data_IF_274710789070
#
_entry.id   IF_274710789070
#
_cell.length_a   1.000
_cell.length_b   1.000
_cell.length_c   1.000
_cell.angle_alpha   90.00
_cell.angle_beta   90.00
_cell.angle_gamma   90.00
#
_symmetry.space_group_name_H-M   'P 1'
#
loop_
_entity.id
_entity.type
_entity.pdbx_description
1 polymer ?
#
# COMPACT_ATOMS: atom_id res chain seq x y z
N UNK A 1 26.11 -5.40 31.90
CA UNK A 1 25.76 -4.84 30.68
C UNK A 1 25.00 -5.81 29.27
N UNK A 2 23.96 -4.68 28.81
CA UNK A 2 22.91 -5.05 27.97
C UNK A 2 23.84 -5.33 26.87
N UNK A 3 23.38 -6.66 26.55
CA UNK A 3 23.42 -6.95 25.46
C UNK A 3 23.70 -5.79 23.58
N UNK A 4 24.67 -5.73 23.16
CA UNK A 4 24.13 -4.27 22.05
C UNK A 4 22.50 -4.66 21.31
N UNK A 5 21.67 -3.48 21.05
CA UNK A 5 21.23 -4.62 19.91
C UNK A 5 21.31 -4.47 18.43
N UNK A 6 20.71 -5.82 18.37
CA UNK A 6 21.36 -6.50 17.16
C UNK A 6 20.45 -7.32 16.11
N UNK A 7 20.72 -7.37 14.95
CA UNK A 7 19.82 -8.17 14.11
C UNK A 7 19.72 -9.56 14.44
N UNK A 8 18.61 -10.25 14.64
CA UNK A 8 19.25 -11.51 14.75
C UNK A 8 18.26 -12.48 14.04
N UNK A 9 19.05 -13.09 13.56
CA UNK A 9 18.83 -14.30 12.19
C UNK A 9 17.74 -15.41 12.34
N UNK A 10 17.89 -15.80 13.58
CA UNK A 10 16.82 -16.91 14.10
C UNK A 10 15.57 -16.44 13.97
N UNK A 11 15.25 -15.33 14.60
CA UNK A 11 13.70 -14.83 14.02
C UNK A 11 13.35 -14.35 12.59
N UNK A 12 14.05 -13.57 12.37
CA UNK A 12 14.49 -13.81 10.52
C UNK A 12 13.46 -14.71 9.99
N UNK A 13 14.89 -15.75 10.53
CA UNK A 13 14.86 -17.31 9.53
C UNK A 13 13.16 -17.70 9.82
N UNK A 14 12.50 -17.53 10.60
CA UNK A 14 11.29 -18.47 10.69
C UNK A 14 10.48 -17.60 9.56
N UNK A 15 10.10 -16.19 9.53
CA UNK A 15 9.57 -15.90 8.68
C UNK A 15 10.03 -16.27 7.30
N UNK A 16 11.32 -16.19 7.20
CA UNK A 16 12.23 -16.62 5.64
C UNK A 16 11.60 -17.74 5.41
N UNK A 17 11.95 -18.61 5.68
CA UNK A 17 11.60 -20.00 5.40
C UNK A 17 10.40 -20.51 5.16
N UNK A 18 8.98 -19.61 5.98
CA UNK A 18 7.57 -19.81 5.42
C UNK A 18 7.37 -19.30 4.10
N UNK A 19 8.21 -18.45 3.91
CA UNK A 19 8.14 -17.47 1.96
C UNK A 19 8.55 -18.56 0.87
N UNK A 20 7.39 -18.49 0.12
CA UNK A 20 7.54 -18.91 -1.64
C UNK A 20 8.70 -18.00 -2.24
N UNK A 21 9.00 -16.81 -1.15
CA UNK A 21 9.98 -15.27 -2.25
C UNK A 21 10.00 -14.91 -1.57
N UNK A 22 11.45 -14.64 -1.51
CA UNK A 22 11.83 -13.34 -0.47
C UNK A 22 12.31 -12.38 -0.95
N UNK A 23 11.75 -11.26 -1.08
CA UNK A 23 11.92 -10.00 -1.56
C UNK A 23 12.07 -8.67 -0.43
N UNK A 24 13.54 -8.64 -0.21
CA UNK A 24 13.53 -7.22 0.91
C UNK A 24 14.32 -6.05 0.25
N UNK A 25 13.70 -4.99 1.45
CA UNK A 25 14.28 -3.50 1.04
C UNK A 25 14.63 -3.21 2.38
N UNK A 26 15.29 -2.20 1.60
CA UNK A 26 16.47 -1.71 3.06
C UNK A 26 16.20 0.11 2.72
N UNK A 27 15.38 0.50 3.71
CA UNK A 27 15.04 1.96 3.88
C UNK A 27 16.32 2.56 4.78
N UNK A 28 17.11 3.85 4.67
CA UNK A 28 17.74 4.12 5.63
C UNK A 28 17.02 5.20 6.27
N UNK A 29 16.76 5.10 7.77
CA UNK A 29 16.14 6.52 8.67
C UNK A 29 16.09 7.85 8.33
N UNK A 30 17.62 8.38 7.34
CA UNK A 30 17.72 9.47 7.64
C UNK A 30 17.58 10.12 5.69
N UNK A 31 16.71 8.93 5.18
CA UNK A 31 16.86 9.63 3.62
C UNK A 31 17.92 9.25 2.80
N UNK A 32 18.71 8.66 3.00
CA UNK A 32 20.03 8.71 2.35
C UNK A 32 19.63 7.62 0.88
N UNK A 33 18.93 6.23 1.26
CA UNK A 33 18.84 5.36 0.08
C UNK A 33 17.91 4.49 0.76
N UNK A 34 16.88 4.13 -0.74
CA UNK A 34 16.36 2.96 -0.54
C UNK A 34 16.82 1.86 -1.73
N UNK A 35 17.05 0.55 -0.94
CA UNK A 35 17.11 -0.31 -2.44
C UNK A 35 15.99 -1.64 -2.17
N UNK A 36 16.28 -2.51 -2.78
CA UNK A 36 15.42 -3.87 -3.35
C UNK A 36 16.19 -4.71 -3.31
N UNK A 37 15.95 -6.10 -3.04
CA UNK A 37 16.61 -7.26 -3.62
C UNK A 37 15.63 -8.27 -3.92
N UNK A 38 15.57 -9.22 -4.53
CA UNK A 38 14.75 -10.09 -4.90
C UNK A 38 15.46 -11.24 -4.73
N UNK A 39 15.19 -12.36 -3.87
CA UNK A 39 16.56 -13.74 -3.19
C UNK A 39 15.62 -14.61 -3.76
N UNK A 40 14.09 -14.61 -4.28
CA UNK A 40 13.71 -16.07 -4.84
C UNK A 40 13.31 -16.55 -3.71
N UNK A 41 13.83 -17.61 -3.35
CA UNK A 41 13.93 -19.01 -1.89
C UNK A 41 15.28 -19.12 -1.43
N UNK A 42 16.13 -17.59 -1.51
CA UNK A 42 17.61 -17.94 -0.76
C UNK A 42 17.56 -17.34 0.10
N UNK A 43 17.07 -17.86 1.64
CA UNK A 43 16.96 -17.54 2.20
C UNK A 43 18.27 -17.16 3.51
N UNK A 44 19.38 -18.15 3.30
CA UNK A 44 20.90 -17.87 4.16
C UNK A 44 21.24 -16.42 3.24
N UNK A 45 21.18 -15.95 2.43
CA UNK A 45 21.81 -14.82 1.39
C UNK A 45 20.49 -13.86 1.56
N UNK A 46 19.59 -14.02 2.06
CA UNK A 46 18.67 -12.89 2.71
C UNK A 46 18.77 -12.08 3.89
N UNK A 47 19.33 -13.46 4.54
CA UNK A 47 19.57 -13.51 6.15
C UNK A 47 20.92 -12.58 5.85
N UNK A 48 22.00 -13.17 5.46
CA UNK A 48 23.36 -12.12 5.67
C UNK A 48 23.38 -10.92 4.90
N UNK A 49 22.43 -10.77 4.11
CA UNK A 49 22.16 -9.16 3.77
C UNK A 49 21.07 -8.33 4.33
N UNK A 50 20.20 -8.76 4.91
CA UNK A 50 19.82 -7.77 5.84
C UNK A 50 19.99 -7.65 7.22
N UNK A 51 21.21 -8.57 8.09
CA UNK A 51 21.95 -8.69 9.09
C UNK A 51 22.87 -7.52 8.63
N UNK A 52 23.71 -7.51 7.74
CA UNK A 52 24.82 -6.52 6.96
C UNK A 52 23.88 -5.24 7.04
N UNK A 53 22.79 -5.31 6.32
CA UNK A 53 22.18 -3.56 5.77
C UNK A 53 21.35 -3.31 7.55
N UNK A 54 21.46 -3.75 8.04
CA UNK A 54 20.42 -3.26 9.78
C UNK A 54 21.84 -3.05 10.74
N UNK A 55 23.10 -3.66 10.26
CA UNK A 55 24.17 -3.24 11.31
C UNK A 55 24.50 -2.11 10.41
N UNK A 56 24.73 -1.63 9.27
CA UNK A 56 25.03 -0.28 8.46
C UNK A 56 24.00 0.58 9.17
N UNK A 57 22.35 0.14 9.77
CA UNK A 57 21.80 1.42 10.35
C UNK A 57 20.54 1.22 9.39
N UNK A 58 20.24 0.75 8.26
CA UNK A 58 19.27 0.51 7.32
C UNK A 58 17.88 -0.18 8.65
N UNK A 59 17.18 0.03 7.79
CA UNK A 59 15.94 -0.90 8.25
C UNK A 59 15.21 -1.06 7.56
N UNK A 60 15.40 -2.95 7.78
CA UNK A 60 14.54 -3.77 7.20
C UNK A 60 13.38 -4.52 6.83
N UNK A 61 12.82 -4.32 5.43
CA UNK A 61 11.74 -4.76 4.96
C UNK A 61 11.45 -5.95 4.31
N UNK A 62 10.37 -6.51 4.45
CA UNK A 62 9.97 -7.49 3.30
C UNK A 62 8.50 -7.05 2.54
N UNK A 63 8.70 -7.39 1.59
CA UNK A 63 7.61 -7.11 0.60
C UNK A 63 6.72 -8.37 1.00
N UNK A 64 5.01 -8.12 1.68
CA UNK A 64 4.14 -8.55 1.82
C UNK A 64 3.81 -10.18 0.99
N UNK A 65 3.49 -9.30 -0.32
CA UNK A 65 2.88 -9.77 -1.27
C UNK A 65 4.10 -10.70 -2.35
N UNK A 66 4.07 -11.67 -3.39
CA UNK A 66 4.82 -11.77 -4.53
C UNK A 66 5.02 -10.72 -5.31
N UNK A 67 6.16 -10.53 -5.93
CA UNK A 67 6.77 -9.43 -7.12
C UNK A 67 6.79 -10.33 -7.86
N UNK A 68 7.15 -9.55 -8.91
CA UNK A 68 7.53 -10.18 -10.42
C UNK A 68 9.11 -10.25 -10.66
N UNK A 69 9.60 -11.59 -11.01
CA UNK A 69 11.29 -11.78 -10.43
C UNK A 69 11.78 -10.80 -11.16
N UNK A 70 13.09 -10.64 -10.33
CA UNK A 70 14.37 -10.08 -10.47
C UNK A 70 13.97 -8.67 -10.81
N UNK A 71 13.04 -8.15 -9.66
CA UNK A 71 13.27 -6.47 -9.07
C UNK A 71 14.30 -6.52 -7.97
N UNK A 72 15.18 -5.44 -8.39
CA UNK A 72 16.14 -5.43 -7.51
C UNK A 72 15.53 -3.37 -7.04
N UNK A 73 14.48 -3.00 -6.80
CA UNK A 73 14.01 -2.43 -6.20
C UNK A 73 12.69 -2.05 -5.52
N UNK A 74 12.73 -1.02 -4.69
CA UNK A 74 10.81 -0.96 -3.90
C UNK A 74 9.82 -1.35 -5.34
N UNK A 75 9.26 -2.30 -5.12
CA UNK A 75 8.15 -2.33 -5.81
C UNK A 75 6.87 -1.17 -5.26
N UNK A 76 6.13 -1.31 -7.29
CA UNK A 76 5.13 -0.50 -6.88
C UNK A 76 4.09 -1.51 -7.03
N UNK A 77 2.92 -1.23 -7.13
CA UNK A 77 1.97 -1.76 -7.72
C UNK A 77 1.72 -3.04 -9.11
N UNK A 78 1.95 -2.59 -10.17
CA UNK A 78 2.47 -3.12 -11.19
C UNK A 78 3.49 -4.21 -11.24
N UNK A 79 4.18 -4.13 -10.61
CA UNK A 79 5.66 -4.99 -10.19
C UNK A 79 4.60 -6.14 -9.12
N UNK A 80 3.41 -6.10 -8.22
CA UNK A 80 2.93 -7.38 -7.79
C UNK A 80 2.42 -8.25 -8.91
N UNK A 81 2.33 -9.99 -8.66
CA UNK A 81 2.21 -10.87 -9.33
C UNK A 81 0.92 -11.50 -8.55
N UNK A 82 0.77 -12.02 -7.62
CA UNK A 82 -0.06 -12.50 -6.71
C UNK A 82 0.07 -12.44 -5.20
N UNK A 83 -1.16 -12.11 -4.58
CA UNK A 83 -1.21 -12.17 -3.11
C UNK A 83 -0.82 -13.11 -2.33
N UNK A 84 -0.50 -13.35 -1.08
CA UNK A 84 -0.10 -14.64 -0.33
C UNK A 84 -0.82 -14.24 1.41
N UNK A 85 -0.97 -13.08 1.28
CA UNK A 85 -1.56 -12.47 2.75
C UNK A 85 -2.13 -11.38 2.78
N UNK A 86 -3.51 -11.42 3.09
CA UNK A 86 -4.07 -10.15 3.55
C UNK A 86 -3.45 -9.91 5.01
N UNK A 87 -3.14 -8.23 5.50
CA UNK A 87 -2.22 -7.62 6.35
C UNK A 87 -3.10 -6.26 6.85
N UNK A 88 -2.42 -5.54 7.76
CA UNK A 88 -2.98 -4.83 8.69
C UNK A 88 -1.37 -4.47 9.70
N UNK A 89 -1.59 -2.88 9.43
CA UNK A 89 -0.06 -2.56 10.23
C UNK A 89 -1.22 -1.20 11.69
N UNK A 90 -0.71 -1.35 12.28
CA UNK A 90 -1.78 -0.83 13.39
C UNK A 90 -0.51 0.09 14.14
N UNK A 91 -0.25 1.01 14.02
CA UNK A 91 0.24 2.30 14.85
C UNK A 91 -0.15 2.83 16.13
N UNK A 92 0.72 3.64 17.05
CA UNK A 92 0.24 4.37 18.10
C UNK A 92 -0.50 5.17 17.68
N UNK A 93 -1.59 5.68 18.99
CA UNK A 93 -2.27 6.87 17.69
C UNK A 93 -1.35 7.96 17.47
N UNK A 94 -1.80 8.76 16.58
CA UNK A 94 -0.85 9.82 16.84
C UNK A 94 -0.93 11.81 17.93
N UNK A 95 -2.07 11.48 18.46
CA UNK A 95 -2.51 12.12 19.14
C UNK A 95 -1.72 11.86 20.69
N UNK A 96 -0.85 10.69 20.50
CA UNK A 96 -0.93 9.93 21.90
C UNK A 96 -2.09 9.34 22.52
N UNK A 97 -1.79 8.73 23.70
CA UNK A 97 -2.44 7.92 24.26
C UNK A 97 -2.05 6.13 24.88
N UNK A 98 -2.57 5.68 25.12
CA UNK A 98 -1.92 4.54 25.69
C UNK A 98 -1.77 3.45 24.68
N UNK A 99 -0.71 2.54 24.09
CA UNK A 99 -0.87 1.74 23.45
C UNK A 99 -0.46 0.78 23.97
N UNK A 100 -1.38 -0.18 24.42
CA UNK A 100 -1.15 -1.56 25.23
C UNK A 100 -1.06 -2.61 23.76
N UNK A 101 -0.21 -2.84 23.08
CA UNK A 101 0.12 -4.19 22.32
C UNK A 101 -0.10 -5.28 22.82
N UNK A 102 0.01 -5.73 23.38
CA UNK A 102 -0.32 -7.19 24.25
C UNK A 102 -1.94 -7.02 24.49
N UNK A 103 -2.75 -6.44 24.76
CA UNK A 103 -3.93 -6.29 24.50
C UNK A 103 -4.28 -6.16 23.50
N UNK A 104 -3.86 -5.75 22.57
CA UNK A 104 -4.65 -5.08 20.81
C UNK A 104 -4.28 -6.78 20.46
N UNK A 105 -3.18 -7.45 20.38
CA UNK A 105 -2.58 -8.75 20.00
C UNK A 105 -3.32 -9.85 20.50
N UNK A 106 -3.81 -9.71 21.73
CA UNK A 106 -4.66 -10.58 22.45
C UNK A 106 -6.26 -10.63 21.94
N UNK A 107 -6.73 -9.59 21.58
CA UNK A 107 -7.93 -9.47 21.21
C UNK A 107 -7.85 -9.63 19.54
N UNK A 108 -6.98 -9.35 19.05
CA UNK A 108 -6.77 -10.00 17.50
C UNK A 108 -6.73 -11.20 17.51
N UNK A 109 -6.14 -12.20 18.56
CA UNK A 109 -6.06 -13.86 18.73
C UNK A 109 -7.51 -13.94 18.78
N UNK A 110 -8.45 -13.29 19.22
CA UNK A 110 -9.97 -13.78 20.11
C UNK A 110 -10.81 -13.24 19.24
N UNK A 111 -10.97 -13.47 17.94
CA UNK A 111 -11.70 -13.53 17.06
C UNK A 111 -12.07 -14.51 16.18
N UNK A 112 -13.36 -14.28 15.34
CA UNK A 112 -13.35 -15.55 14.47
C UNK A 112 -12.80 -16.37 13.71
N UNK A 113 -11.78 -14.78 13.70
CA UNK A 113 -10.47 -15.20 11.55
C UNK A 113 -9.60 -14.71 12.56
N UNK A 114 -8.80 -15.31 13.54
CA UNK A 114 -7.69 -15.09 13.90
C UNK A 114 -6.63 -14.83 13.00
N UNK A 115 -4.88 -13.53 12.81
CA UNK A 115 -4.08 -13.94 12.19
C UNK A 115 -3.60 -14.75 12.20
N UNK A 116 -2.72 -15.54 11.46
CA UNK A 116 -1.73 -16.35 10.96
C UNK A 116 -0.56 -15.96 12.13
N UNK A 117 -0.38 -14.88 12.17
CA UNK A 117 0.76 -14.14 12.71
C UNK A 117 0.94 -12.91 13.12
N UNK A 118 1.27 -12.65 14.36
CA UNK A 118 1.24 -11.46 14.52
C UNK A 118 2.81 -10.98 14.82
N UNK A 119 3.69 -9.69 14.26
CA UNK A 119 4.35 -9.08 14.36
C UNK A 119 4.97 -7.46 14.97
N UNK A 120 5.44 -7.73 16.58
CA UNK A 120 5.72 -6.11 17.32
C UNK A 120 6.60 -6.04 16.72
N UNK A 121 6.66 -4.74 15.45
CA UNK A 121 7.43 -3.93 14.68
C UNK A 121 8.09 -2.90 15.12
N UNK A 122 8.51 -3.20 16.55
CA UNK A 122 9.11 -2.30 17.14
C UNK A 122 8.99 -0.96 17.77
N UNK A 123 7.46 -0.35 16.73
CA UNK A 123 6.98 1.18 16.92
C UNK A 123 5.28 0.73 16.94
N UNK A 124 4.97 -0.20 15.91
CA UNK A 124 3.55 -0.77 16.10
C UNK A 124 3.03 -2.53 16.03
N UNK A 125 2.07 -2.79 15.83
CA UNK A 125 1.72 -4.52 15.01
C UNK A 125 1.33 -4.85 14.00
N UNK A 126 1.96 -5.44 13.48
CA UNK A 126 1.69 -5.91 12.01
C UNK A 126 0.79 -7.57 11.91
N UNK A 127 -0.06 -7.67 11.28
CA UNK A 127 -0.69 -8.78 11.40
C UNK A 127 -1.40 -9.29 10.05
N UNK A 128 -1.00 -10.61 9.83
CA UNK A 128 -0.70 -11.37 8.97
C UNK A 128 -1.68 -12.76 8.76
N UNK A 129 -3.06 -12.37 7.60
CA UNK A 129 -3.30 -14.06 7.71
C UNK A 129 -3.17 -14.05 6.53
N UNK A 130 -2.46 -15.72 6.66
CA UNK A 130 -2.12 -16.37 5.51
C UNK A 130 -3.33 -17.05 4.43
N UNK A 131 -3.23 -16.73 2.72
CA UNK A 131 -4.15 -17.43 2.03
C UNK A 131 -3.63 -18.99 2.00
N UNK A 132 -4.26 -19.74 1.61
CA UNK A 132 -4.64 -20.70 1.14
C UNK A 132 -3.82 -21.35 -0.03
N UNK A 133 -3.73 -20.46 -0.78
CA UNK A 133 -3.34 -20.07 -2.25
C UNK A 133 -2.44 -18.27 -2.74
N UNK A 134 -2.16 -18.86 -3.47
CA UNK A 134 -1.76 -17.41 -4.64
C UNK A 134 -3.04 -16.73 -5.22
N UNK A 135 -3.22 -15.33 -4.41
CA UNK A 135 -4.77 -15.13 -5.31
C UNK A 135 -4.17 -13.98 -6.19
N UNK A 136 -4.54 -14.14 -7.34
CA UNK A 136 -4.55 -12.85 -8.46
C UNK A 136 -5.21 -11.90 -8.48
N UNK A 137 -6.52 -12.27 -8.21
CA UNK A 137 -7.08 -10.73 -7.81
C UNK A 137 -6.63 -9.90 -6.88
N UNK A 138 -5.60 -9.20 -7.24
CA UNK A 138 -5.08 -8.35 -6.38
C UNK A 138 -6.09 -7.14 -6.06
N UNK A 139 -7.30 -6.64 -6.64
CA UNK A 139 -8.17 -5.58 -6.54
C UNK A 139 -9.09 -6.10 -5.48
N UNK A 140 -9.47 -7.30 -5.53
CA UNK A 140 -10.02 -8.81 -4.36
C UNK A 140 -9.27 -8.36 -2.72
N UNK A 141 -8.05 -8.33 -3.39
CA UNK A 141 -7.14 -8.81 -1.92
C UNK A 141 -7.53 -7.19 -1.16
N UNK A 142 -6.51 -6.17 -1.65
CA UNK A 142 -7.03 -4.46 -1.38
C UNK A 142 -8.27 -4.75 -0.85
N UNK A 143 -9.46 -4.98 -1.21
CA UNK A 143 -10.73 -4.85 -0.74
C UNK A 143 -10.67 -5.39 0.81
N UNK A 144 -10.41 -6.68 0.75
CA UNK A 144 -9.96 -7.37 2.04
C UNK A 144 -9.36 -6.20 2.93
N UNK A 145 -8.03 -6.35 2.55
CA UNK A 145 -7.16 -5.36 3.08
C UNK A 145 -8.32 -4.26 4.31
N UNK A 146 -8.86 -4.09 3.22
CA UNK A 146 -9.65 -2.51 3.72
C UNK A 146 -10.84 -2.68 4.46
N UNK A 147 -11.48 -3.72 4.76
CA UNK A 147 -12.11 -4.33 5.63
C UNK A 147 -11.38 -4.68 6.60
N UNK A 148 -10.63 -5.20 6.63
CA UNK A 148 -9.30 -6.04 7.95
C UNK A 148 -8.99 -4.66 8.45
N UNK A 149 -8.46 -3.47 7.86
CA UNK A 149 -8.16 -1.85 8.22
C UNK A 149 -8.96 -1.32 9.04
N UNK A 150 -10.58 -1.49 8.33
CA UNK A 150 -11.68 -0.65 8.86
C UNK A 150 -11.98 -1.25 10.39
N UNK A 151 -11.52 -2.98 10.41
CA UNK A 151 -12.25 -3.05 11.00
C UNK A 151 -11.99 -3.09 12.60
N UNK A 152 -10.23 -2.99 12.63
CA UNK A 152 -9.20 -2.63 13.95
C UNK A 152 -9.15 -1.34 13.73
N UNK A 153 -9.55 -0.25 12.84
CA UNK A 153 -9.38 1.31 12.89
C UNK A 153 -7.91 1.80 12.69
N UNK A 154 -7.37 0.58 11.88
CA UNK A 154 -5.76 0.62 11.40
C UNK A 154 -5.44 1.82 10.96
N UNK A 155 -4.22 1.75 10.34
CA UNK A 155 -3.30 2.94 9.57
C UNK A 155 -3.31 2.43 7.76
N UNK A 156 -3.81 3.47 7.38
CA UNK A 156 -3.73 3.27 5.46
C UNK A 156 -2.93 2.62 5.17
N UNK A 157 -2.98 0.92 5.06
CA UNK A 157 -1.92 0.19 4.55
C UNK A 157 -2.39 -0.96 3.71
N UNK A 158 -3.98 -0.75 2.99
CA UNK A 158 -4.41 -1.73 2.59
C UNK A 158 -3.52 -2.07 0.96
N UNK A 159 -2.59 -1.34 0.72
CA UNK A 159 -2.42 -1.34 -0.63
C UNK A 159 -1.39 -2.69 -0.50
N UNK A 160 -1.72 -3.84 -1.69
CA UNK A 160 -0.79 -4.80 -2.09
C UNK A 160 1.08 -4.82 -2.27
N UNK A 161 1.03 -3.60 -2.30
CA UNK A 161 2.41 -3.42 -2.68
C UNK A 161 3.23 -2.90 -1.25
N UNK A 162 2.33 -3.62 -0.18
CA UNK A 162 2.97 -2.66 1.08
C UNK A 162 4.64 -3.67 1.76
N UNK A 163 5.13 -2.96 2.10
CA UNK A 163 6.33 -3.41 2.98
C UNK A 163 6.03 -3.07 4.46
N UNK A 164 6.43 -4.90 5.05
CA UNK A 164 6.34 -4.79 6.23
C UNK A 164 7.85 -4.54 7.00
N UNK A 165 7.66 -4.59 8.06
CA UNK A 165 8.88 -4.78 8.91
C UNK A 165 9.47 -7.06 9.18
N UNK A 166 11.02 -6.33 8.76
CA UNK A 166 11.18 -8.06 9.40
C UNK A 166 11.57 -8.14 10.64
N UNK A 167 10.67 -9.21 11.28
CA UNK A 167 11.19 -9.62 12.42
C UNK A 167 12.83 -10.08 12.64
N UNK A 168 12.86 -9.94 13.89
CA UNK A 168 14.51 -10.11 13.98
C UNK A 168 15.34 -9.10 13.58
N UNK A 169 15.01 -7.71 12.95
CA UNK A 169 15.36 -6.59 12.31
C UNK A 169 15.35 -5.44 13.83
N UNK A 170 16.56 -4.75 13.59
CA UNK A 170 16.29 -3.70 14.53
C UNK A 170 15.84 -2.30 13.63
N UNK A 171 14.62 -1.93 14.57
CA UNK A 171 13.87 -0.57 13.81
C UNK A 171 14.73 0.72 14.51
N UNK A 172 15.29 1.27 13.62
CA UNK A 172 15.94 2.85 13.53
C UNK A 172 15.14 3.76 13.49
N UNK A 173 14.25 4.12 14.42
CA UNK A 173 13.86 5.57 14.37
C UNK A 173 14.39 6.94 13.41
N UNK A 174 13.69 7.35 12.99
CA UNK A 174 14.25 8.61 11.97
C UNK A 174 14.39 9.87 13.09
N UNK A 175 14.85 11.12 12.85
CA UNK A 175 14.89 11.94 13.59
C UNK A 175 14.15 12.65 14.30
N UNK A 176 12.92 12.31 13.83
CA UNK A 176 11.86 13.43 14.11
C UNK A 176 11.11 11.41 15.02
N UNK A 177 10.83 10.99 14.61
CA UNK A 177 10.91 9.71 16.09
C UNK A 177 11.90 10.34 17.02
N UNK A 178 13.08 9.79 16.60
CA UNK A 178 14.17 10.31 17.94
C UNK A 178 13.76 11.23 19.07
N UNK A 179 13.31 13.00 18.37
CA UNK A 179 12.97 13.68 18.98
C UNK A 179 11.56 13.59 19.87
N UNK A 180 10.97 12.34 19.04
CA UNK A 180 9.83 11.93 20.00
C UNK A 180 9.66 11.27 21.31
N UNK A 181 11.24 10.74 21.60
CA UNK A 181 11.13 9.70 22.48
C UNK A 181 11.48 8.43 22.24
N UNK A 182 11.69 8.01 20.79
CA UNK A 182 11.87 6.70 19.94
C UNK A 182 13.27 6.40 20.12
N UNK A 183 13.37 5.39 20.52
CA UNK A 183 14.80 4.23 20.08
C UNK A 183 14.74 3.39 19.60
N UNK A 184 15.60 2.59 19.53
CA UNK A 184 15.77 1.42 18.23
C UNK A 184 15.20 0.74 19.36
N UNK A 185 14.68 -0.72 18.34
CA UNK A 185 13.92 -1.43 18.98
C UNK A 185 14.11 -2.92 18.26
N UNK A 186 14.29 -3.95 18.82
CA UNK A 186 13.90 -5.30 17.99
C UNK A 186 12.45 -5.86 17.80
N UNK A 187 12.37 -5.90 16.18
CA UNK A 187 10.88 -6.70 16.04
C UNK A 187 11.26 -7.67 15.87
N UNK A 188 10.18 -8.26 16.79
CA UNK A 188 9.68 -9.86 17.02
C UNK A 188 8.24 -10.42 16.90
N UNK A 189 7.98 -11.44 16.72
CA UNK A 189 7.32 -12.56 16.81
C UNK A 189 6.44 -11.91 17.96
N UNK A 190 5.24 -11.62 17.94
CA UNK A 190 4.21 -12.04 19.83
C UNK A 190 3.44 -13.04 19.42
N UNK A 191 3.19 -13.70 17.98
CA UNK A 191 2.35 -15.01 18.05
C UNK A 191 3.47 -15.38 16.26
N UNK A 192 3.57 -16.32 16.41
CA UNK A 192 4.19 -17.10 15.37
C UNK A 192 3.28 -17.57 14.23
N UNK A 193 3.79 -17.95 13.45
CA UNK A 193 2.69 -18.92 12.02
C UNK A 193 2.37 -20.25 12.71
N UNK A 194 1.47 -20.62 13.16
CA UNK A 194 1.08 -21.36 13.19
C UNK A 194 -0.21 -22.25 12.27
N UNK A 195 0.19 -21.83 11.20
CA UNK A 195 -0.08 -22.99 9.63
C UNK A 195 -1.32 -22.62 9.19
N UNK A 196 -2.34 -21.91 10.23
CA UNK A 196 -3.54 -21.27 9.62
C UNK A 196 -3.74 -20.73 8.26
N UNK A 197 -4.41 -20.81 7.16
CA UNK A 197 -4.51 -20.71 6.45
C UNK A 197 -6.08 -20.12 5.83
N UNK A 198 -6.26 -19.32 4.83
CA UNK A 198 -7.67 -19.04 4.66
C UNK A 198 -7.73 -18.99 3.19
N UNK A 199 -9.04 -19.00 2.99
CA UNK A 199 -9.82 -18.60 1.38
C UNK A 199 -9.94 -17.78 1.57
N UNK A 200 -9.82 -16.30 0.69
CA UNK A 200 -10.13 -15.09 -0.12
C UNK A 200 -11.86 -14.26 0.90
N UNK A 201 -12.64 -15.38 0.62
CA UNK A 201 -13.83 -15.24 0.74
C UNK A 201 -14.22 -15.59 1.97
N UNK A 202 -13.58 -16.59 2.57
CA UNK A 202 -13.74 -16.73 3.76
C UNK A 202 -13.41 -15.32 4.97
N UNK A 203 -12.31 -14.95 4.76
CA UNK A 203 -11.37 -13.62 5.05
C UNK A 203 -12.79 -12.51 4.94
N UNK A 204 -13.51 -12.34 3.16
CA UNK A 204 -14.16 -11.24 3.31
C UNK A 204 -15.17 -11.70 3.86
N UNK A 205 -15.86 -12.49 3.93
CA UNK A 205 -17.00 -12.82 5.11
C UNK A 205 -16.82 -12.72 6.77
N UNK A 206 -15.61 -13.03 6.76
CA UNK A 206 -15.42 -12.41 8.47
C UNK A 206 -14.99 -11.15 9.05
N UNK A 207 -15.03 -10.50 7.82
CA UNK A 207 -14.85 -9.24 8.36
C UNK A 207 -15.98 -8.58 8.05
N UNK A 208 -17.00 -7.13 8.10
CA UNK A 208 -18.10 -6.73 8.07
C UNK A 208 -17.30 -5.87 6.51
N UNK A 209 -18.00 -5.08 5.35
CA UNK A 209 -17.96 -4.68 4.57
C UNK A 209 -17.60 -3.04 4.88
N UNK A 210 -15.93 -2.56 4.19
CA UNK A 210 -14.91 -1.50 4.60
C UNK A 210 -16.37 -0.70 4.49
N UNK A 211 -16.11 0.77 5.60
CA UNK A 211 -16.83 1.49 5.68
C UNK A 211 -16.64 2.18 4.73
N UNK A 212 -17.69 2.78 3.93
CA UNK A 212 -17.42 4.14 2.47
C UNK A 212 -16.89 5.39 3.17
N UNK A 213 -15.54 4.94 2.76
CA UNK A 213 -14.05 6.05 3.24
C UNK A 213 -14.68 7.22 2.59
N UNK A 214 -15.49 8.11 3.54
CA UNK A 214 -15.65 9.32 3.52
C UNK A 214 -15.01 10.22 2.90
N UNK A 215 -13.44 9.91 3.36
CA UNK A 215 -11.85 10.17 2.41
C UNK A 215 -11.60 10.16 0.89
N UNK A 216 -12.69 8.89 0.53
CA UNK A 216 -12.59 8.20 -1.19
C UNK A 216 -13.84 8.35 -1.62
N UNK A 217 -14.84 8.57 -0.73
CA UNK A 217 -16.42 9.00 -1.46
C UNK A 217 -16.00 10.20 -2.31
N UNK A 218 -16.13 10.59 -3.67
CA UNK A 218 -16.56 12.09 -4.10
C UNK A 218 -17.07 13.07 -3.70
N UNK A 219 -16.55 13.75 -2.40
CA UNK A 219 -17.60 14.82 -2.02
C UNK A 219 -17.57 16.09 -3.12
N UNK A 220 -18.34 15.41 -3.60
CA UNK A 220 -19.11 16.54 -4.47
C UNK A 220 -19.47 17.94 -3.74
N UNK A 221 -18.98 18.32 -2.94
CA UNK A 221 -19.00 19.50 -1.98
C UNK A 221 -17.74 20.21 -2.05
N UNK A 222 -16.38 19.22 -1.99
CA UNK A 222 -15.46 19.93 -1.82
C UNK A 222 -14.26 20.05 -2.44
N UNK A 223 -14.84 19.71 -4.37
CA UNK A 223 -13.79 20.26 -4.79
C UNK A 223 -13.78 21.98 -5.16
N UNK A 224 -12.81 22.51 -4.27
CA UNK A 224 -12.55 24.25 -5.03
C UNK A 224 -12.14 23.95 -6.30
N UNK A 225 -13.26 24.09 -7.40
CA UNK A 225 -12.32 24.31 -8.95
C UNK A 225 -12.23 25.56 -8.83
N UNK A 226 -10.93 25.93 -9.60
CA UNK A 226 -11.06 27.69 -9.55
C UNK A 226 -12.18 28.25 -10.78
N UNK A 227 -12.12 29.21 -10.37
CA UNK A 227 -13.39 30.12 -11.33
C UNK A 227 -13.53 29.51 -12.92
N UNK A 228 -12.56 30.00 -13.17
CA UNK A 228 -11.87 29.48 -14.64
C UNK A 228 -11.86 27.80 -15.39
N UNK A 229 -12.08 26.81 -14.35
CA UNK A 229 -12.51 25.75 -14.91
C UNK A 229 -13.74 25.15 -15.03
N UNK A 230 -14.50 24.87 -16.22
CA UNK A 230 -15.80 24.59 -16.19
C UNK A 230 -15.44 22.99 -16.17
N UNK A 231 -15.96 22.37 -15.20
CA UNK A 231 -16.57 20.46 -15.33
C UNK A 231 -17.34 20.41 -16.68
N UNK A 232 -16.35 19.12 -16.98
CA UNK A 232 -17.21 18.73 -18.32
C UNK A 232 -17.39 17.50 -18.69
N UNK A 233 -18.57 16.91 -18.86
CA UNK A 233 -18.96 15.89 -19.24
C UNK A 233 -18.84 15.68 -20.79
N UNK A 234 -18.59 14.02 -21.28
CA UNK A 234 -18.63 13.76 -22.63
C UNK A 234 -19.91 14.18 -23.56
N UNK A 235 -21.18 14.56 -23.06
CA UNK A 235 -21.93 15.20 -23.21
C UNK A 235 -21.73 16.70 -24.12
N UNK A 236 -21.08 17.43 -22.91
CA UNK A 236 -20.56 18.97 -23.33
C UNK A 236 -19.65 18.88 -24.32
N UNK A 237 -18.89 17.65 -24.45
CA UNK A 237 -18.20 17.67 -25.88
C UNK A 237 -18.63 17.30 -27.26
N UNK A 238 -19.73 16.63 -27.15
CA UNK A 238 -20.58 16.09 -28.04
C UNK A 238 -20.07 14.81 -28.64
N UNK A 239 -19.56 14.04 -27.79
CA UNK A 239 -18.65 12.64 -28.74
C UNK A 239 -19.83 11.79 -28.12
N UNK A 240 -19.95 11.02 -29.45
CA UNK A 240 -20.51 9.83 -29.77
C UNK A 240 -20.43 8.91 -28.61
N UNK A 241 -20.77 8.17 -28.40
CA UNK A 241 -20.92 6.67 -27.67
C UNK A 241 -19.75 5.54 -27.85
N UNK A 242 -19.52 5.59 -28.96
CA UNK A 242 -17.82 4.42 -30.05
C UNK A 242 -17.16 5.53 -29.69
N UNK A 243 -16.56 6.88 -29.24
CA UNK A 243 -15.66 7.31 -29.10
C UNK A 243 -14.49 6.79 -28.25
N UNK A 244 -13.11 6.94 -28.71
CA UNK A 244 -12.12 6.54 -27.39
C UNK A 244 -12.12 7.33 -26.56
N UNK A 245 -12.47 8.83 -26.58
CA UNK A 245 -12.35 9.63 -25.65
C UNK A 245 -13.74 9.41 -23.92
N UNK A 246 -14.45 9.06 -24.81
CA UNK A 246 -16.02 8.65 -24.20
C UNK A 246 -15.73 7.69 -23.55
N UNK A 247 -15.55 6.67 -24.23
CA UNK A 247 -14.64 5.02 -23.48
C UNK A 247 -13.91 5.20 -22.34
N UNK A 248 -12.96 6.16 -22.32
CA UNK A 248 -11.85 6.03 -21.30
C UNK A 248 -12.70 7.20 -20.11
N UNK A 249 -13.16 8.25 -20.63
CA UNK A 249 -13.75 8.81 -19.22
C UNK A 249 -14.69 8.31 -18.14
N UNK A 250 -15.84 7.60 -19.25
CA UNK A 250 -17.07 6.71 -18.78
C UNK A 250 -16.72 5.34 -18.28
N UNK A 251 -15.94 4.72 -18.26
CA UNK A 251 -15.08 3.50 -18.25
C UNK A 251 -14.86 3.50 -16.57
N UNK A 252 -15.98 2.52 -15.89
CA UNK A 252 -15.78 2.40 -14.56
C UNK A 252 -13.89 2.30 -14.67
N UNK A 253 -13.41 2.89 -12.96
CA UNK A 253 -12.03 2.44 -13.14
C UNK A 253 -11.35 1.37 -13.09
N UNK A 254 -10.25 0.57 -13.33
CA UNK A 254 -10.27 -0.83 -13.67
C UNK A 254 -8.96 -0.37 -12.43
N UNK A 255 -8.33 -1.53 -12.24
CA UNK A 255 -7.26 -1.87 -11.04
C UNK A 255 -6.29 -0.96 -11.07
N UNK A 256 -5.77 0.15 -12.23
CA UNK A 256 -5.15 0.72 -12.16
C UNK A 256 -5.10 2.47 -12.89
N UNK A 257 -6.24 2.49 -11.31
CA UNK A 257 -6.80 4.20 -11.53
C UNK A 257 -5.53 5.10 -11.92
N UNK A 258 -5.03 4.91 -11.65
CA UNK A 258 -3.60 6.01 -12.26
C UNK A 258 -3.57 5.99 -13.51
N UNK A 259 -2.76 4.69 -14.11
CA UNK A 259 -3.02 4.88 -15.35
C UNK A 259 -4.17 4.87 -16.14
N UNK A 260 -5.61 4.30 -15.76
CA UNK A 260 -6.63 4.57 -16.47
C UNK A 260 -7.00 6.01 -16.74
N UNK A 261 -6.71 7.30 -15.99
CA UNK A 261 -6.52 8.38 -15.39
C UNK A 261 -5.51 9.11 -16.68
N UNK A 262 -4.66 8.36 -16.47
CA UNK A 262 -3.18 8.80 -17.50
C UNK A 262 -3.82 8.83 -19.03
N UNK A 263 -4.49 7.51 -19.46
CA UNK A 263 -4.52 6.65 -20.34
C UNK A 263 -5.64 7.99 -21.50
N UNK A 264 -6.73 7.97 -20.22
CA UNK A 264 -7.76 9.50 -20.59
C UNK A 264 -6.99 10.71 -20.93
N UNK A 265 -6.10 11.00 -20.22
CA UNK A 265 -5.40 12.64 -20.44
C UNK A 265 -4.77 12.43 -22.03
N UNK A 266 -4.10 11.55 -21.83
CA UNK A 266 -3.37 11.39 -23.42
C UNK A 266 -4.17 11.22 -24.59
N UNK A 267 -5.36 10.31 -24.62
CA UNK A 267 -6.54 10.84 -25.66
C UNK A 267 -7.19 11.98 -25.60
N UNK A 268 -7.22 12.93 -24.75
CA UNK A 268 -7.83 14.51 -24.93
C UNK A 268 -6.99 15.04 -24.91
N UNK A 269 -5.67 14.27 -25.00
CA UNK A 269 -4.17 15.34 -25.15
C UNK A 269 -4.18 15.38 -27.19
N UNK A 270 -4.19 14.68 -27.44
CA UNK A 270 -3.74 13.91 -29.02
C UNK A 270 -5.19 14.09 -29.57
N UNK A 271 -6.04 14.59 -28.97
CA UNK A 271 -7.34 15.22 -29.96
C UNK A 271 -6.75 16.34 -29.58
N UNK A 272 -6.38 17.05 -29.08
CA UNK A 272 -5.34 18.70 -29.68
C UNK A 272 -6.54 19.72 -27.83
N UNK A 273 -7.07 18.79 -27.05
CA UNK A 273 -7.85 19.25 -26.23
C UNK A 273 -7.13 20.34 -25.48
N UNK A 274 -7.97 21.57 -25.15
CA UNK A 274 -7.05 22.49 -23.99
C UNK A 274 -6.89 22.02 -22.32
N UNK A 275 -5.90 22.08 -21.89
CA UNK A 275 -5.43 21.58 -20.83
C UNK A 275 -6.66 22.08 -19.92
N UNK A 276 -7.42 23.12 -19.56
CA UNK A 276 -8.79 23.98 -18.99
C UNK A 276 -9.84 23.04 -19.33
N UNK A 277 -9.67 22.15 -20.11
CA UNK A 277 -10.63 21.11 -20.75
C UNK A 277 -10.37 19.76 -20.12
N UNK A 278 -9.06 18.91 -20.15
CA UNK A 278 -8.65 18.14 -19.83
C UNK A 278 -8.84 17.73 -18.22
N UNK A 279 -8.77 19.04 -17.37
CA UNK A 279 -8.74 18.93 -16.24
C UNK A 279 -10.04 19.16 -15.91
N UNK A 280 -10.84 19.78 -16.53
CA UNK A 280 -12.51 19.81 -16.22
C UNK A 280 -12.99 18.57 -16.40
N UNK A 281 -12.54 17.60 -17.63
CA UNK A 281 -13.41 16.72 -17.47
C UNK A 281 -12.61 15.21 -16.08
N UNK A 282 -11.23 15.40 -15.92
CA UNK A 282 -10.46 15.09 -15.34
C UNK A 282 -11.01 15.27 -13.71
N UNK A 283 -11.65 15.99 -13.52
CA UNK A 283 -12.38 16.19 -11.73
C UNK A 283 -13.63 16.40 -11.92
N UNK A 284 -14.35 15.95 -12.96
CA UNK A 284 -15.82 16.19 -13.31
C UNK A 284 -16.51 15.04 -12.34
N UNK A 285 -16.76 14.75 -10.92
CA UNK A 285 -17.63 14.14 -10.16
C UNK A 285 -18.49 12.78 -11.12
N UNK A 286 -19.11 13.92 -12.01
CA UNK A 286 -19.84 12.82 -13.07
C UNK A 286 -19.40 12.00 -13.62
N UNK A 287 -18.17 11.82 -13.93
CA UNK A 287 -16.93 11.11 -14.94
C UNK A 287 -16.55 9.97 -13.82
N UNK A 288 -16.64 8.74 -14.27
CA UNK A 288 -16.17 7.52 -13.57
C UNK A 288 -14.84 7.85 -13.73
N UNK A 289 -14.07 8.13 -14.56
CA UNK A 289 -12.05 8.19 -14.55
C UNK A 289 -11.88 9.30 -13.70
N UNK A 290 -12.64 10.48 -13.18
CA UNK A 290 -12.51 11.67 -12.02
C UNK A 290 -11.69 10.99 -10.62
N UNK A 291 -12.61 9.84 -10.41
CA UNK A 291 -12.72 8.81 -9.06
C UNK A 291 -11.25 8.92 -8.27
N UNK A 292 -9.79 8.81 -9.36
CA UNK A 292 -8.92 8.46 -9.16
C UNK A 292 -7.85 9.98 -8.26
N UNK A 293 -8.64 11.06 -9.43
CA UNK A 293 -8.31 12.66 -9.08
C UNK A 293 -8.77 12.84 -8.19
N UNK A 294 -10.32 12.44 -7.83
CA UNK A 294 -11.22 13.28 -6.45
C UNK A 294 -10.76 12.44 -5.28
N UNK A 295 -10.11 11.20 -5.35
CA UNK A 295 -9.82 10.88 -4.06
C UNK A 295 -7.94 10.89 -3.71
N UNK A 296 -7.41 12.30 -4.53
CA UNK A 296 -6.27 12.97 -4.01
C UNK A 296 -6.72 14.06 -3.06
N UNK A 297 -5.48 14.42 -2.67
CA UNK A 297 -5.56 15.55 -1.34
C UNK A 297 -5.68 17.12 -1.96
N UNK A 298 -4.70 17.17 -3.44
CA UNK A 298 -5.40 18.46 -4.56
C UNK A 298 -5.94 17.88 -6.00
N UNK A 299 -7.60 17.44 -5.75
CA UNK A 299 -7.41 17.07 -7.26
C UNK A 299 -6.82 17.44 -8.66
N UNK A 300 -7.39 18.74 -8.33
CA UNK A 300 -6.41 20.06 -9.40
C UNK A 300 -5.19 19.98 -9.71
N UNK A 301 -4.47 19.45 -8.98
CA UNK A 301 -2.97 19.50 -8.82
C UNK A 301 -2.60 18.01 -9.76
N UNK A 302 -3.21 17.11 -8.73
CA UNK A 302 -3.38 15.60 -9.37
C UNK A 302 -3.14 15.54 -10.79
N UNK A 303 -4.52 16.13 -11.80
CA UNK A 303 -4.96 16.43 -13.03
C UNK A 303 -3.77 17.25 -13.47
N UNK A 304 -3.95 18.28 -13.35
CA UNK A 304 -2.53 18.99 -14.03
C UNK A 304 -1.12 18.25 -14.24
N UNK A 305 -0.97 17.41 -12.90
CA UNK A 305 0.21 16.71 -13.19
C UNK A 305 0.70 15.61 -14.31
N UNK A 306 -0.97 15.10 -14.29
CA UNK A 306 -1.17 13.97 -15.78
C UNK A 306 -0.93 14.89 -16.83
N UNK A 307 -1.61 15.82 -16.95
CA UNK A 307 -1.42 16.68 -18.16
C UNK A 307 0.26 16.82 -18.71
N UNK A 308 0.60 17.51 -17.81
CA UNK A 308 1.96 17.49 -18.09
C UNK A 308 3.30 16.81 -18.12
N UNK A 309 2.55 15.10 -17.34
CA UNK A 309 3.43 13.86 -18.07
C UNK A 309 2.99 13.45 -18.99
N UNK A 310 1.78 13.83 -19.86
CA UNK A 310 1.56 13.27 -21.40
C UNK A 310 2.06 14.43 -22.19
N UNK A 311 2.01 15.00 -21.54
CA UNK A 311 2.97 16.80 -22.32
C UNK A 311 4.26 16.27 -22.89
N UNK A 312 5.12 16.04 -21.55
CA UNK A 312 6.39 15.94 -21.73
C UNK A 312 6.60 14.28 -22.75
N UNK A 313 6.34 13.20 -22.45
CA UNK A 313 6.05 11.91 -23.40
C UNK A 313 5.99 12.55 -25.06
N UNK A 314 5.90 13.34 -25.27
CA UNK A 314 5.34 13.65 -26.76
C UNK A 314 4.46 13.16 -27.02
N UNK A 315 3.90 13.54 -28.83
CA UNK A 315 3.04 13.12 -29.44
C UNK A 315 3.22 11.61 -29.93
#
# INVERSE_FOLDING_TARGET
MASPLAFDPAIAATLFKSLDQIHLVYIHPNGIGVHGHDFGTGCEEALAAAAKANADGYNIYWTVNRVAQHIHAKPAKHNMRAARFIHVDIDPPKSGGAFDKPAIAAAMLDIDAPPSFIIDSGGGLQAFWRLDGLAENLGAIEGINLQVRDYFEADACQNIDRLMRVPGSVNWPDKKKQMRGRVPRLATFISEDDGTVYAPEELAASFPPAKPNAANAPSLAAVNVPANITLITCDDLGLSALDPIRIAIEQPPGHDRSGDGLAAARLMANEGMADAQIVGALINPANPVAAHFLAQRSPLRAASRAIQLVRADGP
#
